data_IF_095729971411
#
_entry.id   IF_095729971411
#
_cell.length_a   1.000
_cell.length_b   1.000
_cell.length_c   1.000
_cell.angle_alpha   90.00
_cell.angle_beta   90.00
_cell.angle_gamma   90.00
#
_symmetry.space_group_name_H-M   'P 1'
#
loop_
_entity.id
_entity.type
_entity.pdbx_description
1 polymer ?
#
# COMPACT_ATOMS: atom_id res chain seq x y z
N UNK A 1 8.73 36.41 -13.72
CA UNK A 1 7.92 35.54 -14.15
C UNK A 1 9.13 34.20 -13.65
N UNK A 2 9.96 34.17 -14.88
CA UNK A 2 11.09 33.09 -14.53
C UNK A 2 11.32 33.10 -13.20
N UNK A 3 11.85 34.26 -12.53
CA UNK A 3 11.95 33.39 -10.59
C UNK A 3 10.64 32.61 -10.06
N UNK A 4 9.31 33.29 -10.27
CA UNK A 4 8.61 32.91 -9.88
C UNK A 4 8.46 31.31 -9.89
N UNK A 5 8.26 30.91 -10.75
CA UNK A 5 8.19 29.73 -11.79
C UNK A 5 9.45 28.65 -11.12
N UNK A 6 10.91 29.43 -11.07
CA UNK A 6 11.44 28.42 -9.92
C UNK A 6 10.73 28.37 -8.41
N UNK A 7 10.73 29.13 -8.18
CA UNK A 7 10.09 29.01 -6.64
C UNK A 7 9.05 27.80 -6.79
N UNK A 8 8.13 28.07 -7.45
CA UNK A 8 6.76 27.11 -7.39
C UNK A 8 7.57 25.91 -7.84
N UNK A 9 8.01 25.81 -8.76
CA UNK A 9 8.89 24.66 -9.11
C UNK A 9 9.66 23.66 -7.96
N UNK A 10 10.48 24.27 -6.86
CA UNK A 10 11.45 24.45 -6.10
C UNK A 10 10.50 23.63 -5.22
N UNK A 11 9.30 24.24 -4.66
CA UNK A 11 7.99 24.22 -3.45
C UNK A 11 7.77 22.40 -4.24
N UNK A 12 7.54 22.13 -5.07
CA UNK A 12 6.98 20.88 -5.23
C UNK A 12 7.87 19.56 -5.82
N UNK A 13 9.55 20.27 -5.82
CA UNK A 13 10.38 19.24 -5.84
C UNK A 13 10.69 18.69 -4.10
N UNK A 14 10.29 19.78 -3.54
CA UNK A 14 10.55 19.41 -1.98
C UNK A 14 9.38 18.38 -1.65
N UNK A 15 8.54 18.97 -1.50
CA UNK A 15 7.06 17.97 -1.92
C UNK A 15 7.36 16.20 -1.89
N UNK A 16 8.21 16.12 -3.17
CA UNK A 16 8.16 14.74 -3.62
C UNK A 16 9.53 14.15 -3.25
N UNK A 17 10.53 14.80 -2.89
CA UNK A 17 11.46 14.64 -2.34
C UNK A 17 11.61 14.15 -0.79
N UNK A 18 11.02 14.99 -0.17
CA UNK A 18 10.66 15.19 1.47
C UNK A 18 10.44 13.35 2.58
N UNK A 19 9.60 12.91 1.63
CA UNK A 19 9.63 11.50 2.46
C UNK A 19 10.35 10.19 2.21
N UNK A 20 11.02 10.39 0.78
CA UNK A 20 12.59 9.91 0.66
C UNK A 20 13.54 9.96 1.09
N UNK A 21 14.04 10.87 1.13
CA UNK A 21 15.01 11.72 2.18
C UNK A 21 15.04 11.05 3.36
N UNK A 22 13.36 11.90 4.05
CA UNK A 22 13.21 11.48 5.63
C UNK A 22 13.38 9.65 6.02
N UNK A 23 13.45 9.12 4.86
CA UNK A 23 13.15 7.62 5.24
C UNK A 23 14.44 7.02 5.08
N UNK A 24 15.55 7.26 4.19
CA UNK A 24 16.74 7.23 3.93
C UNK A 24 18.28 7.79 5.51
N UNK A 25 17.46 8.31 6.08
CA UNK A 25 18.12 8.95 6.97
C UNK A 25 17.62 7.93 8.22
N UNK A 26 16.25 8.00 8.19
CA UNK A 26 15.76 7.12 9.64
C UNK A 26 14.35 6.15 9.06
N UNK A 27 14.39 4.60 9.36
CA UNK A 27 13.68 3.64 8.57
C UNK A 27 12.68 4.33 8.89
N UNK A 28 12.24 4.37 10.29
CA UNK A 28 11.16 4.45 11.54
C UNK A 28 10.64 5.88 11.73
N UNK A 29 10.71 6.44 10.91
CA UNK A 29 10.16 8.09 11.24
C UNK A 29 9.05 7.90 10.38
N UNK A 30 7.93 8.60 11.23
CA UNK A 30 6.24 8.62 10.53
C UNK A 30 6.45 9.70 9.37
N UNK A 31 6.11 9.21 7.88
CA UNK A 31 6.07 10.16 7.03
C UNK A 31 4.84 10.21 6.95
N UNK A 32 3.36 10.07 7.30
CA UNK A 32 2.18 9.58 7.41
C UNK A 32 1.63 10.80 6.68
N UNK A 33 1.56 12.38 7.46
CA UNK A 33 1.11 13.62 7.08
C UNK A 33 1.81 14.19 5.64
N UNK A 34 3.25 13.75 5.24
CA UNK A 34 3.39 14.41 3.85
C UNK A 34 2.55 13.45 3.06
N UNK A 35 2.49 12.23 3.01
CA UNK A 35 1.76 11.39 1.84
C UNK A 35 -0.09 11.51 2.40
N UNK A 36 -0.35 12.05 3.11
CA UNK A 36 -1.85 12.49 3.49
C UNK A 36 -1.96 13.59 2.92
N UNK A 37 -1.44 14.75 2.95
CA UNK A 37 -1.33 15.99 1.99
C UNK A 37 -0.98 15.41 0.36
N UNK A 38 -0.78 14.69 0.04
CA UNK A 38 -0.31 14.18 -1.52
C UNK A 38 -1.54 13.78 -1.63
N UNK A 39 -2.09 12.77 -1.11
CA UNK A 39 -3.63 11.98 -1.17
C UNK A 39 -4.42 12.91 -1.39
N UNK A 40 -4.98 13.99 -0.55
CA UNK A 40 -6.05 14.34 -0.48
C UNK A 40 -6.47 15.23 -2.03
N UNK A 41 -5.70 15.33 -2.85
CA UNK A 41 -5.75 15.50 -4.21
C UNK A 41 -6.54 14.45 -5.30
N UNK A 42 -5.86 13.58 -4.73
CA UNK A 42 -6.65 11.77 -5.40
C UNK A 42 -7.93 11.15 -4.98
N UNK A 43 -7.92 12.01 -3.41
CA UNK A 43 -9.33 11.56 -3.04
C UNK A 43 -10.79 11.63 -4.01
N UNK A 44 -10.48 13.69 -4.19
CA UNK A 44 -11.25 14.28 -5.01
C UNK A 44 -11.47 14.15 -6.56
N UNK A 45 -10.43 13.02 -6.99
CA UNK A 45 -10.15 12.65 -8.31
C UNK A 45 -10.77 11.05 -8.47
N UNK A 46 -10.81 10.29 -7.34
CA UNK A 46 -11.07 8.73 -7.38
C UNK A 46 -12.58 8.49 -7.04
N UNK A 47 -13.30 9.09 -7.10
CA UNK A 47 -14.61 9.19 -6.56
C UNK A 47 -15.56 8.39 -8.36
N UNK A 48 -14.64 8.59 -9.03
CA UNK A 48 -14.92 7.98 -10.49
C UNK A 48 -13.85 7.13 -11.24
N UNK A 49 -13.19 6.32 -10.64
CA UNK A 49 -12.17 5.74 -10.90
C UNK A 49 -12.25 4.10 -10.69
N UNK A 50 -13.24 3.72 -9.52
CA UNK A 50 -13.41 2.30 -9.39
C UNK A 50 -14.20 1.48 -10.34
N UNK A 51 -14.09 1.83 -11.72
CA UNK A 51 -15.09 1.24 -12.39
C UNK A 51 -14.53 0.57 -13.27
N UNK A 52 -14.64 -0.54 -12.97
CA UNK A 52 -13.78 -1.68 -14.59
C UNK A 52 -12.55 -2.03 -14.71
N UNK A 53 -11.84 -2.39 -13.45
CA UNK A 53 -10.77 -3.33 -13.78
C UNK A 53 -11.01 -4.82 -13.38
N UNK A 54 -12.59 -5.19 -14.62
CA UNK A 54 -12.34 -6.81 -14.39
C UNK A 54 -11.21 -7.49 -14.87
N UNK A 55 -11.07 -7.98 -13.51
CA UNK A 55 -9.62 -9.17 -13.49
C UNK A 55 -10.25 -10.13 -14.15
N UNK A 56 -9.27 -10.51 -15.54
CA UNK A 56 -9.02 -11.24 -17.33
C UNK A 56 -7.65 -11.62 -15.95
N UNK A 57 -7.47 -12.28 -14.89
CA UNK A 57 -6.09 -12.72 -14.49
C UNK A 57 -6.50 -14.01 -14.54
N UNK A 58 -7.60 -14.93 -14.67
CA UNK A 58 -7.56 -16.62 -15.01
C UNK A 58 -6.84 -17.01 -15.79
N UNK A 59 -5.94 -16.44 -17.03
CA UNK A 59 -5.89 -17.49 -17.54
C UNK A 59 -4.24 -17.63 -18.03
N UNK A 60 -3.69 -16.83 -16.56
CA UNK A 60 -2.05 -16.86 -17.53
C UNK A 60 -1.32 -17.19 -15.88
N UNK A 61 -1.60 -17.51 -14.59
CA UNK A 61 -1.27 -18.02 -13.48
C UNK A 61 -0.79 -19.20 -13.72
N UNK A 62 0.06 -19.52 -14.31
CA UNK A 62 0.77 -20.98 -14.39
C UNK A 62 1.91 -20.66 -12.88
N UNK A 63 1.71 -21.27 -11.56
CA UNK A 63 2.45 -21.59 -10.96
C UNK A 63 3.06 -22.65 -11.51
N UNK A 64 4.75 -22.19 -12.02
CA UNK A 64 5.69 -22.82 -12.18
C UNK A 64 5.82 -23.32 -10.84
N UNK A 65 6.78 -24.72 -10.67
CA UNK A 65 6.80 -25.53 -10.29
C UNK A 65 7.98 -24.94 -8.88
N UNK A 66 7.36 -24.53 -7.79
CA UNK A 66 8.27 -24.07 -6.98
C UNK A 66 8.84 -25.23 -6.31
N UNK A 67 10.13 -25.19 -6.51
CA UNK A 67 10.52 -26.04 -5.71
C UNK A 67 10.86 -25.10 -4.63
N UNK A 68 10.97 -26.16 -3.29
CA UNK A 68 11.11 -25.69 -2.00
C UNK A 68 12.90 -25.24 -2.04
N UNK A 69 12.89 -24.28 -2.17
CA UNK A 69 14.44 -23.92 -1.28
C UNK A 69 14.59 -24.43 0.29
N UNK A 70 15.19 -24.79 0.59
CA UNK A 70 15.43 -25.28 2.31
C UNK A 70 15.17 -23.83 2.92
N UNK A 71 13.96 -23.64 3.83
CA UNK A 71 12.77 -22.90 4.26
C UNK A 71 14.11 -21.72 5.34
N UNK A 72 14.67 -20.74 4.95
CA UNK A 72 15.55 -19.93 5.43
C UNK A 72 15.03 -19.43 7.03
N UNK A 73 15.50 -19.51 8.20
CA UNK A 73 14.56 -19.10 9.26
C UNK A 73 14.00 -17.70 8.99
N UNK A 74 12.96 -17.51 8.83
CA UNK A 74 12.24 -16.22 8.72
C UNK A 74 12.16 -15.22 10.41
N UNK A 75 13.42 -14.68 10.21
CA UNK A 75 13.38 -13.61 11.37
C UNK A 75 12.91 -12.30 11.24
N UNK A 76 11.24 -12.35 11.09
CA UNK A 76 10.55 -10.81 10.67
C UNK A 76 11.22 -10.40 12.26
N UNK A 77 11.16 -9.22 12.12
CA UNK A 77 11.20 -7.97 13.32
C UNK A 77 9.93 -7.95 14.07
N UNK A 78 8.83 -7.99 13.25
CA UNK A 78 7.05 -7.71 13.50
C UNK A 78 6.06 -8.80 13.22
N UNK A 79 6.33 -9.77 14.06
CA UNK A 79 5.72 -11.06 14.22
C UNK A 79 4.47 -10.28 15.61
N UNK A 80 3.74 -9.91 14.45
CA UNK A 80 2.37 -9.71 15.34
C UNK A 80 1.10 -10.86 15.17
N UNK A 81 1.73 -11.70 16.26
CA UNK A 81 0.65 -12.55 16.36
C UNK A 81 -1.28 -12.38 16.43
N UNK A 82 -1.46 -12.20 15.42
CA UNK A 82 -3.11 -11.68 15.39
C UNK A 82 -3.89 -12.87 15.79
N UNK A 83 -4.82 -12.65 16.38
CA UNK A 83 -5.41 -13.82 17.35
C UNK A 83 -6.43 -13.92 16.13
N UNK A 84 -6.31 -15.73 16.00
CA UNK A 84 -7.56 -15.71 15.04
C UNK A 84 -8.60 -15.61 15.29
N UNK A 85 -9.03 -15.04 14.91
CA UNK A 85 -10.53 -14.29 14.98
C UNK A 85 -11.71 -15.17 14.67
N UNK A 86 -11.23 -16.48 13.19
CA UNK A 86 -12.37 -17.20 13.15
C UNK A 86 -12.45 -18.19 13.73
N UNK A 87 -11.68 -18.39 15.15
CA UNK A 87 -12.58 -19.12 16.09
C UNK A 87 -13.42 -18.74 17.03
N UNK A 88 -13.73 -17.64 16.85
CA UNK A 88 -15.01 -16.76 17.63
C UNK A 88 -16.43 -16.41 16.55
N UNK A 89 -15.89 -16.73 14.97
CA UNK A 89 -17.18 -16.48 14.26
C UNK A 89 -17.66 -17.78 14.13
N UNK A 90 -18.80 -17.69 14.53
CA UNK A 90 -19.66 -19.28 14.96
C UNK A 90 -20.96 -18.43 13.73
N UNK A 91 -21.10 -18.43 12.11
CA UNK A 91 -21.89 -17.96 11.70
C UNK A 91 -23.48 -19.16 11.77
N UNK A 92 -24.49 -18.41 12.01
CA UNK A 92 -25.55 -19.43 11.77
C UNK A 92 -25.34 -19.94 10.66
N UNK A 93 -25.99 -21.47 10.85
CA UNK A 93 -26.43 -22.38 9.07
C UNK A 93 -27.75 -21.26 8.35
N UNK A 94 -27.67 -21.20 7.40
CA UNK A 94 -28.11 -20.25 6.41
C UNK A 94 -29.89 -20.72 6.31
N UNK A 95 -30.95 -19.88 6.21
CA UNK A 95 -31.91 -20.65 6.15
C UNK A 95 -32.40 -21.34 4.94
N UNK A 96 -32.69 -22.65 5.07
CA UNK A 96 -33.24 -23.57 4.14
C UNK A 96 -34.53 -23.20 3.57
N UNK A 97 -34.67 -22.20 2.35
CA UNK A 97 -35.70 -21.65 1.61
C UNK A 97 -36.25 -23.01 0.77
#
# INVERSE_FOLDING_TARGET
MKLAVKLVLLMFMTFIVTPTVVSLIKEDIDTSMVYSMSEEEQHNHNCCKELKAALKATDYITFSNYTESSSSLIISQHTLKHDNAASSIFSPPPEQV
#
